data_IF_109861441640
#
_entry.id   IF_109861441640
#
_cell.length_a   1.000
_cell.length_b   1.000
_cell.length_c   1.000
_cell.angle_alpha   90.00
_cell.angle_beta   90.00
_cell.angle_gamma   90.00
#
_symmetry.space_group_name_H-M   'P 1'
#
loop_
_entity.id
_entity.type
_entity.pdbx_description
1 polymer ?
#
# COMPACT_ATOMS: atom_id res chain seq x y z
N UNK A 1 -18.12 -11.62 -24.38
CA UNK A 1 -16.74 -11.53 -23.60
C UNK A 1 -15.20 -11.03 -24.79
N UNK A 2 -15.06 -12.64 -25.48
CA UNK A 2 -13.87 -12.52 -26.26
C UNK A 2 -14.08 -11.35 -27.57
N UNK A 3 -15.10 -11.18 -28.10
CA UNK A 3 -15.04 -10.11 -29.44
C UNK A 3 -15.60 -8.94 -28.95
N UNK A 4 -15.81 -8.55 -27.33
CA UNK A 4 -16.01 -7.44 -27.00
C UNK A 4 -13.76 -6.79 -26.38
N UNK A 5 -12.94 -7.92 -25.78
CA UNK A 5 -11.71 -7.86 -25.41
C UNK A 5 -11.34 -7.64 -26.78
N UNK A 6 -11.53 -8.25 -28.02
CA UNK A 6 -11.17 -8.25 -29.14
C UNK A 6 -10.95 -7.18 -30.15
N UNK A 7 -12.76 -6.02 -28.96
CA UNK A 7 -12.86 -4.78 -30.00
C UNK A 7 -11.83 -3.77 -29.52
N UNK A 8 -11.82 -3.74 -28.09
CA UNK A 8 -11.35 -2.89 -26.85
C UNK A 8 -9.30 -2.94 -27.28
N UNK A 9 -8.83 -3.98 -27.55
CA UNK A 9 -7.50 -4.43 -27.06
C UNK A 9 -6.95 -5.24 -28.20
N UNK A 10 -7.54 -5.62 -29.53
CA UNK A 10 -7.32 -6.06 -30.70
C UNK A 10 -7.00 -7.44 -30.20
N UNK A 11 -6.77 -8.48 -31.75
CA UNK A 11 -6.73 -9.90 -31.33
C UNK A 11 -5.47 -10.31 -30.92
N UNK A 12 -4.56 -9.50 -30.35
CA UNK A 12 -3.26 -10.30 -30.12
C UNK A 12 -3.45 -10.92 -28.62
N UNK A 13 -4.76 -10.47 -28.04
CA UNK A 13 -4.63 -10.70 -26.80
C UNK A 13 -6.10 -11.87 -26.18
N UNK A 14 -5.59 -13.40 -25.71
CA UNK A 14 -6.29 -14.33 -25.14
C UNK A 14 -7.18 -13.91 -23.73
N UNK A 15 -8.13 -13.94 -23.88
CA UNK A 15 -9.06 -13.69 -22.49
C UNK A 15 -9.46 -14.04 -21.62
N UNK A 16 -8.99 -14.24 -20.52
CA UNK A 16 -9.00 -15.00 -18.88
C UNK A 16 -10.14 -14.33 -18.30
N UNK A 17 -11.45 -15.45 -18.32
CA UNK A 17 -12.53 -14.31 -17.72
C UNK A 17 -12.45 -15.02 -16.09
N UNK A 18 -11.84 -13.41 -14.86
CA UNK A 18 -12.47 -14.26 -13.65
C UNK A 18 -13.52 -13.00 -13.11
N UNK A 19 -14.72 -13.84 -12.68
CA UNK A 19 -15.81 -13.25 -12.50
C UNK A 19 -15.49 -13.05 -10.83
N UNK A 20 -15.55 -11.59 -10.33
CA UNK A 20 -16.03 -11.30 -9.20
C UNK A 20 -17.27 -11.14 -8.77
N UNK A 21 -17.83 -11.88 -7.87
CA UNK A 21 -19.32 -11.12 -7.22
C UNK A 21 -18.89 -10.23 -5.95
N UNK A 22 -19.26 -8.70 -6.28
CA UNK A 22 -19.23 -8.27 -5.03
C UNK A 22 -20.61 -7.43 -4.26
N UNK A 23 -20.64 -7.59 -3.16
CA UNK A 23 -22.13 -7.20 -2.74
C UNK A 23 -22.63 -6.24 -2.95
N UNK A 24 -24.11 -6.33 -3.29
CA UNK A 24 -24.83 -4.56 -3.65
C UNK A 24 -25.60 -4.07 -2.20
N UNK A 25 -25.88 -3.16 -2.91
CA UNK A 25 -26.74 -2.29 -1.60
C UNK A 25 -28.08 -2.64 -2.28
N UNK A 26 -29.87 -2.35 -2.03
CA UNK A 26 -30.84 -1.79 -2.62
C UNK A 26 -31.43 -3.37 -3.10
N UNK A 27 -32.49 -2.64 -4.11
CA UNK A 27 -33.31 -4.05 -4.24
C UNK A 27 -32.87 -3.94 -6.29
N UNK A 28 -31.67 -4.68 -6.17
CA UNK A 28 -31.18 -4.91 -7.77
C UNK A 28 -32.37 -5.90 -8.08
N UNK A 29 -33.29 -5.57 -9.25
CA UNK A 29 -34.20 -6.52 -10.31
C UNK A 29 -35.28 -6.87 -9.31
N UNK A 30 -35.75 -5.93 -7.91
CA UNK A 30 -36.19 -5.76 -7.17
C UNK A 30 -37.39 -7.04 -6.47
N UNK A 31 -36.40 -8.12 -6.44
CA UNK A 31 -37.02 -9.49 -6.01
C UNK A 31 -36.26 -9.41 -4.34
N UNK A 32 -34.63 -9.00 -4.89
CA UNK A 32 -34.01 -9.48 -3.28
C UNK A 32 -34.26 -8.01 -2.47
N UNK A 33 -33.57 -7.62 -1.23
CA UNK A 33 -33.46 -6.54 -0.49
C UNK A 33 -31.19 -7.31 -0.34
N UNK A 34 -30.89 -5.95 -0.49
CA UNK A 34 -29.42 -6.50 -0.33
C UNK A 34 -28.74 -4.13 1.05
N UNK A 35 -28.75 -5.29 2.48
CA UNK A 35 -28.73 -4.22 3.42
C UNK A 35 -26.86 -3.93 4.26
N UNK A 36 -26.00 -3.16 4.07
CA UNK A 36 -25.23 -3.10 4.16
C UNK A 36 -24.30 -2.01 3.54
N UNK A 37 -22.74 -1.71 3.86
CA UNK A 37 -22.40 -0.59 3.66
C UNK A 37 -21.65 -0.65 1.89
N UNK A 38 -22.49 0.30 1.07
CA UNK A 38 -22.32 0.55 -0.29
C UNK A 38 -20.42 0.14 -0.23
N UNK A 39 -19.27 0.75 0.21
CA UNK A 39 -18.01 0.73 0.65
C UNK A 39 -17.76 -0.70 -0.19
N UNK A 40 -18.62 -2.04 0.81
CA UNK A 40 -18.23 -3.12 0.85
C UNK A 40 -17.98 -3.67 -1.06
N UNK A 41 -18.54 -2.98 -1.99
CA UNK A 41 -18.32 -3.09 -2.91
C UNK A 41 -16.69 -3.26 -3.66
N UNK A 42 -16.31 -1.83 -2.99
CA UNK A 42 -15.01 -1.72 -3.34
C UNK A 42 -13.83 -2.35 -2.46
N UNK A 43 -14.31 -2.87 -1.19
CA UNK A 43 -13.58 -3.56 -0.71
C UNK A 43 -13.52 -5.16 -0.84
N UNK A 44 -14.43 -5.52 -1.21
CA UNK A 44 -14.28 -6.59 -2.04
C UNK A 44 -13.82 -7.26 -3.12
N UNK A 45 -14.14 -6.22 -4.15
CA UNK A 45 -13.57 -6.05 -5.50
C UNK A 45 -12.02 -6.35 -5.18
N UNK A 46 -11.47 -5.12 -4.57
CA UNK A 46 -9.93 -5.02 -4.03
C UNK A 46 -9.53 -6.04 -3.67
N UNK A 47 -10.11 -6.64 -2.23
CA UNK A 47 -9.55 -7.91 -2.07
C UNK A 47 -9.34 -9.14 -2.99
N UNK A 48 -10.26 -9.05 -3.73
CA UNK A 48 -10.29 -10.34 -4.84
C UNK A 48 -9.02 -9.82 -6.14
N UNK A 49 -9.62 -8.55 -6.60
CA UNK A 49 -8.35 -8.32 -7.49
C UNK A 49 -6.91 -8.21 -7.55
N UNK A 50 -6.68 -7.38 -6.10
CA UNK A 50 -5.68 -7.51 -5.27
C UNK A 50 -4.70 -8.75 -5.26
N UNK A 51 -5.33 -9.93 -4.84
CA UNK A 51 -4.86 -11.10 -4.63
C UNK A 51 -4.15 -11.13 -6.11
N UNK A 52 -5.02 -10.83 -7.34
CA UNK A 52 -4.38 -11.63 -8.78
C UNK A 52 -2.98 -10.71 -9.05
N UNK A 53 -3.10 -9.44 -8.83
CA UNK A 53 -1.55 -8.27 -8.58
C UNK A 53 -0.86 -8.61 -7.75
N UNK A 54 -1.10 -9.01 -6.55
CA UNK A 54 -0.03 -9.80 -6.14
C UNK A 54 0.81 -10.50 -6.31
N UNK A 55 0.65 -11.13 -7.30
CA UNK A 55 1.93 -12.41 -8.56
C UNK A 55 1.90 -11.81 -9.53
N UNK A 56 0.71 -11.24 -10.11
CA UNK A 56 0.90 -10.93 -11.57
C UNK A 56 1.45 -9.53 -12.25
N UNK A 57 2.38 -9.32 -12.94
CA UNK A 57 2.29 -7.70 -13.57
C UNK A 57 1.36 -7.43 -14.77
N UNK A 58 0.57 -6.22 -14.04
CA UNK A 58 -0.07 -5.89 -15.42
C UNK A 58 0.38 -4.02 -15.28
N UNK A 59 1.04 -3.35 -16.76
CA UNK A 59 1.16 -2.22 -16.98
C UNK A 59 -0.19 -1.33 -17.18
N UNK A 60 -1.18 -2.19 -17.92
CA UNK A 60 -2.83 -1.26 -18.14
C UNK A 60 -4.26 -2.11 -17.32
N UNK A 61 -4.83 -0.75 -17.03
CA UNK A 61 -5.82 -1.16 -16.05
C UNK A 61 -7.39 -0.67 -17.40
N UNK A 62 -8.10 -1.18 -17.65
CA UNK A 62 -9.07 -0.76 -18.77
C UNK A 62 -10.66 -1.10 -18.01
N UNK A 63 -11.35 -0.11 -17.52
CA UNK A 63 -12.78 0.17 -17.04
C UNK A 63 -13.86 0.75 -17.49
N UNK A 64 -14.74 -0.34 -17.82
CA UNK A 64 -15.65 -0.44 -18.64
C UNK A 64 -17.16 0.23 -18.14
N UNK A 65 -17.59 1.53 -17.76
CA UNK A 65 -18.90 1.76 -17.16
C UNK A 65 -20.06 1.27 -17.89
N UNK A 66 -20.08 0.79 -18.95
CA UNK A 66 -21.48 0.99 -19.69
C UNK A 66 -22.43 0.07 -18.95
N UNK A 67 -22.06 -0.55 -18.47
CA UNK A 67 -23.35 -1.81 -17.77
C UNK A 67 -22.80 -1.48 -16.22
N UNK A 68 -22.30 -0.79 -15.69
CA UNK A 68 -22.62 -0.19 -14.14
C UNK A 68 -23.16 0.49 -14.25
N UNK A 69 -23.77 0.25 -12.81
CA UNK A 69 -25.83 0.26 -11.89
C UNK A 69 -24.91 1.20 -10.87
N UNK A 70 -25.91 2.23 -10.29
CA UNK A 70 -25.50 3.47 -9.72
C UNK A 70 -24.16 4.24 -8.91
N UNK A 71 -24.15 3.44 -8.18
CA UNK A 71 -22.79 3.83 -7.76
C UNK A 71 -21.13 2.94 -7.88
N UNK A 72 -21.77 2.07 -8.68
CA UNK A 72 -20.51 0.72 -9.10
C UNK A 72 -19.78 1.23 -10.33
N UNK A 73 -20.10 2.39 -11.11
CA UNK A 73 -19.33 3.42 -12.16
C UNK A 73 -17.97 3.48 -11.49
N UNK A 74 -18.37 4.49 -10.21
CA UNK A 74 -17.76 5.83 -9.90
C UNK A 74 -16.89 4.61 -8.91
N UNK A 75 -17.18 3.69 -7.76
CA UNK A 75 -16.53 2.68 -7.17
C UNK A 75 -15.52 1.92 -7.76
N UNK A 76 -15.75 0.90 -9.24
CA UNK A 76 -14.75 0.57 -10.09
C UNK A 76 -13.34 1.96 -10.42
N UNK A 77 -13.78 3.08 -11.08
CA UNK A 77 -13.10 3.72 -11.39
C UNK A 77 -12.23 4.03 -10.08
N UNK A 78 -12.37 4.07 -8.61
CA UNK A 78 -11.45 4.51 -7.49
C UNK A 78 -10.80 3.56 -7.50
N UNK A 79 -11.26 2.12 -7.64
CA UNK A 79 -10.32 0.95 -7.53
C UNK A 79 -9.50 0.68 -8.38
N UNK A 80 -9.35 1.30 -9.38
CA UNK A 80 -8.44 0.98 -10.73
C UNK A 80 -7.47 1.97 -10.25
N UNK A 81 -7.53 2.97 -9.59
CA UNK A 81 -6.64 3.65 -9.29
C UNK A 81 -5.82 3.00 -7.70
N UNK A 82 -6.47 2.61 -6.99
CA UNK A 82 -6.11 1.90 -5.32
C UNK A 82 -5.05 0.13 -6.69
N UNK A 83 -5.86 0.24 -7.41
CA UNK A 83 -5.07 -1.46 -8.03
C UNK A 83 -3.96 -0.87 -8.54
N UNK A 84 -3.57 0.03 -9.36
CA UNK A 84 -2.74 0.75 -10.40
C UNK A 84 -1.95 1.05 -8.88
N UNK A 85 -1.86 1.45 -7.91
CA UNK A 85 -0.58 2.06 -6.93
C UNK A 85 -0.37 0.56 -6.35
N UNK A 86 -1.12 -0.10 -6.22
CA UNK A 86 -1.05 -1.54 -5.53
C UNK A 86 0.54 -2.05 -6.25
N UNK A 87 0.08 -2.28 -8.02
CA UNK A 87 0.91 -2.50 -9.04
C UNK A 87 2.37 -1.74 -8.94
N UNK A 88 2.17 -1.15 -8.62
CA UNK A 88 3.60 0.11 -8.50
C UNK A 88 4.68 -0.36 -7.35
N UNK A 89 3.47 -0.53 -5.95
CA UNK A 89 4.28 -1.00 -4.82
C UNK A 89 4.75 -2.36 -5.06
N UNK A 90 3.91 -3.16 -5.78
CA UNK A 90 4.42 -4.50 -5.86
C UNK A 90 5.69 -4.98 -7.10
N UNK A 91 5.72 -4.17 -7.94
CA UNK A 91 6.10 -4.90 -9.19
C UNK A 91 7.00 -3.46 -9.64
N UNK A 92 8.36 -3.48 -9.21
CA UNK A 92 9.58 -2.44 -9.60
C UNK A 92 9.57 -1.96 -11.25
N UNK A 93 9.16 -3.23 -12.41
CA UNK A 93 9.89 -3.35 -13.57
C UNK A 93 8.36 -1.61 -13.61
N UNK A 94 7.43 -1.77 -13.29
CA UNK A 94 6.11 -0.89 -13.48
C UNK A 94 6.89 0.81 -13.00
N UNK A 95 8.01 0.62 -12.25
CA UNK A 95 8.55 2.15 -12.30
C UNK A 95 9.50 2.61 -12.55
N UNK A 96 10.39 1.48 -12.82
CA UNK A 96 12.00 1.56 -13.83
C UNK A 96 12.15 1.57 -15.25
N UNK A 97 10.71 0.55 -16.04
CA UNK A 97 11.04 0.85 -17.48
C UNK A 97 10.39 2.11 -17.90
N UNK A 98 10.16 2.39 -19.09
CA UNK A 98 9.78 3.64 -20.12
C UNK A 98 8.64 3.75 -19.92
N UNK A 99 7.89 2.71 -19.41
CA UNK A 99 6.48 2.98 -19.37
C UNK A 99 6.36 3.99 -17.87
N UNK A 100 6.59 4.77 -16.82
CA UNK A 100 6.56 5.35 -15.93
C UNK A 100 5.37 5.29 -15.24
N UNK A 101 4.73 4.43 -14.95
CA UNK A 101 3.06 4.29 -14.22
C UNK A 101 2.51 2.81 -15.07
N UNK A 102 1.11 2.93 -14.29
CA UNK A 102 0.44 2.17 -14.94
C UNK A 102 -0.93 2.82 -15.85
N UNK A 103 -1.33 2.31 -16.98
CA UNK A 103 -2.21 3.46 -17.63
C UNK A 103 -3.32 2.81 -17.56
N UNK A 104 -4.30 3.78 -17.27
CA UNK A 104 -5.61 3.27 -16.68
C UNK A 104 -6.57 3.85 -17.97
N UNK A 105 -7.56 3.34 -18.89
CA UNK A 105 -8.10 3.68 -19.65
C UNK A 105 -9.42 3.12 -19.26
N UNK A 106 -10.32 4.41 -18.93
CA UNK A 106 -12.15 4.36 -18.64
C UNK A 106 -12.91 4.38 -20.13
N UNK A 107 -13.42 3.34 -20.43
CA UNK A 107 -14.65 3.49 -21.43
C UNK A 107 -16.23 3.54 -21.26
N UNK A 108 -16.92 4.26 -22.24
CA UNK A 108 -18.38 4.16 -21.71
C UNK A 108 -19.53 3.97 -23.26
N UNK A 109 -20.48 3.11 -23.51
CA UNK A 109 -20.73 3.24 -24.34
C UNK A 109 -22.40 4.59 -24.84
N UNK A 110 -22.25 4.82 -25.84
CA UNK A 110 -23.41 5.69 -26.03
C UNK A 110 -24.95 5.34 -25.33
N UNK A 111 -25.46 5.98 -24.68
CA UNK A 111 -26.58 5.67 -23.96
C UNK A 111 -27.69 4.82 -24.93
N UNK A 112 -28.35 3.59 -24.46
CA UNK A 112 -28.74 2.65 -25.51
C UNK A 112 -30.78 3.53 -25.94
N UNK A 113 -31.23 4.05 -26.85
CA UNK A 113 -32.28 4.62 -26.65
C UNK A 113 -33.70 3.14 -26.61
N UNK A 114 -34.17 4.00 -25.89
CA UNK A 114 -35.44 3.29 -25.42
C UNK A 114 -36.33 3.44 -26.47
N UNK A 115 -36.56 3.72 -27.42
CA UNK A 115 -37.58 3.54 -28.59
C UNK A 115 -36.83 3.56 -30.23
N UNK A 116 -35.93 3.01 -29.98
CA UNK A 116 -35.32 2.85 -31.72
C UNK A 116 -35.57 1.09 -32.27
N UNK A 117 -36.51 1.43 -33.04
CA UNK A 117 -36.65 -0.16 -33.70
C UNK A 117 -35.33 -0.32 -34.20
N UNK A 118 -34.96 -1.80 -33.98
CA UNK A 118 -33.29 -2.35 -34.42
C UNK A 118 -32.53 -2.06 -33.25
N UNK A 119 -31.49 -2.82 -33.21
CA UNK A 119 -30.15 -2.74 -32.72
C UNK A 119 -29.13 -1.68 -32.63
N UNK A 120 -28.89 -0.24 -32.74
CA UNK A 120 -28.86 0.93 -33.27
C UNK A 120 -27.02 0.41 -32.99
N UNK A 121 -26.09 0.64 -33.78
CA UNK A 121 -24.86 1.14 -34.14
C UNK A 121 -24.15 1.54 -32.65
N UNK A 122 -23.45 1.36 -31.71
CA UNK A 122 -23.23 1.74 -30.79
C UNK A 122 -22.13 2.04 -30.58
N UNK A 123 -21.45 3.39 -30.17
CA UNK A 123 -20.03 3.29 -30.23
C UNK A 123 -19.34 3.28 -29.14
N UNK A 124 -18.16 2.75 -28.65
CA UNK A 124 -17.59 2.46 -27.07
C UNK A 124 -16.61 3.81 -27.09
N UNK A 125 -16.84 4.77 -26.51
CA UNK A 125 -15.86 6.11 -26.14
C UNK A 125 -14.99 6.12 -25.34
N UNK A 126 -13.74 6.02 -25.49
CA UNK A 126 -12.39 6.67 -24.50
C UNK A 126 -13.14 7.48 -23.67
N UNK A 127 -13.54 7.77 -22.53
CA UNK A 127 -13.56 9.42 -21.78
C UNK A 127 -12.24 9.52 -21.06
N UNK A 128 -11.42 8.90 -20.80
CA UNK A 128 -10.32 9.13 -20.03
C UNK A 128 -8.96 8.40 -20.56
N UNK A 129 -7.77 8.24 -20.50
CA UNK A 129 -6.60 7.74 -20.62
C UNK A 129 -5.52 8.34 -19.59
N UNK A 130 -5.18 8.23 -18.47
CA UNK A 130 -4.42 8.46 -17.46
C UNK A 130 -3.21 7.70 -17.39
N UNK A 131 -2.40 7.99 -16.65
CA UNK A 131 -1.05 7.35 -16.53
C UNK A 131 -0.68 7.84 -14.65
N UNK A 132 -0.84 6.40 -14.10
CA UNK A 132 -1.05 6.44 -12.65
C UNK A 132 0.63 5.98 -12.35
N UNK A 133 0.83 7.13 -11.93
CA UNK A 133 2.76 7.05 -11.90
C UNK A 133 3.30 7.15 -10.50
N UNK A 134 2.35 6.94 -9.15
CA UNK A 134 2.77 7.39 -7.52
C UNK A 134 1.84 6.55 -7.19
N UNK A 135 2.57 6.16 -6.26
CA UNK A 135 2.13 4.92 -5.05
C UNK A 135 1.27 5.78 -3.83
N UNK A 136 -0.04 5.69 -3.81
CA UNK A 136 -0.99 6.30 -3.17
C UNK A 136 -0.86 6.13 -1.82
N UNK A 137 -0.92 7.13 -0.68
CA UNK A 137 -0.35 6.70 0.56
C UNK A 137 -1.13 7.73 1.56
N UNK A 138 -2.79 7.37 1.99
CA UNK A 138 -3.57 7.74 2.85
C UNK A 138 -2.97 8.62 3.87
N UNK A 139 -3.29 10.11 4.15
CA UNK A 139 -2.97 10.78 5.05
C UNK A 139 -3.19 10.26 6.37
N UNK A 140 -4.04 9.89 6.72
CA UNK A 140 -4.74 9.18 7.77
C UNK A 140 -4.99 7.51 7.24
N UNK A 141 -4.53 6.91 8.90
CA UNK A 141 -4.76 5.61 8.74
C UNK A 141 -6.08 5.01 9.43
N UNK A 142 -7.05 4.98 8.93
CA UNK A 142 -8.74 3.90 9.08
C UNK A 142 -8.03 3.29 10.89
N UNK A 143 -8.81 3.63 11.67
CA UNK A 143 -9.34 3.30 13.13
C UNK A 143 -9.14 1.82 12.66
N UNK A 144 -10.14 1.37 11.97
CA UNK A 144 -10.57 -0.06 12.14
C UNK A 144 -10.65 -0.81 10.98
N UNK A 145 -10.30 -1.91 10.51
CA UNK A 145 -9.92 -2.29 9.56
C UNK A 145 -11.41 -2.81 8.79
N UNK A 146 -12.50 -3.59 10.07
CA UNK A 146 -14.22 -3.78 10.51
C UNK A 146 -14.53 -3.03 11.21
N UNK A 147 -15.59 -2.56 10.40
CA UNK A 147 -16.54 -1.34 10.93
C UNK A 147 -18.40 -2.50 11.29
N UNK A 148 -18.59 -1.87 12.53
CA UNK A 148 -19.97 -2.44 12.75
C UNK A 148 -20.74 -1.71 12.27
N UNK A 149 -22.30 -2.72 11.46
CA UNK A 149 -23.05 -1.73 10.57
C UNK A 149 -24.17 -1.99 12.07
N UNK A 150 -24.53 -3.02 12.68
CA UNK A 150 -25.12 -3.11 13.57
C UNK A 150 -25.31 -3.51 15.12
N UNK A 151 -25.60 -2.51 15.90
CA UNK A 151 -25.55 -2.72 17.74
C UNK A 151 -25.54 -4.43 18.07
N UNK A 152 -24.95 -4.47 18.55
CA UNK A 152 -24.83 -6.14 19.13
C UNK A 152 -23.67 -6.93 18.55
N UNK A 153 -22.98 -6.33 17.03
CA UNK A 153 -21.83 -7.22 16.40
C UNK A 153 -20.66 -6.50 16.86
N UNK A 154 -19.51 -7.35 17.11
CA UNK A 154 -18.64 -6.49 17.23
C UNK A 154 -17.24 -7.04 16.48
N UNK A 155 -16.72 -6.70 15.86
CA UNK A 155 -15.38 -6.96 15.14
C UNK A 155 -14.29 -7.20 15.91
N UNK A 156 -13.63 -8.27 15.58
CA UNK A 156 -12.54 -8.72 16.76
C UNK A 156 -11.47 -7.47 16.97
N UNK A 157 -11.49 -7.27 18.17
CA UNK A 157 -10.36 -5.89 18.50
C UNK A 157 -8.81 -6.46 18.42
N UNK A 158 -8.43 -7.98 18.38
CA UNK A 158 -7.26 -8.02 17.81
C UNK A 158 -7.02 -8.00 16.32
N UNK A 159 -8.20 -8.55 15.77
CA UNK A 159 -7.79 -8.39 13.98
C UNK A 159 -7.67 -6.31 14.18
N UNK A 160 -7.89 -5.24 14.41
CA UNK A 160 -7.70 -4.24 14.27
C UNK A 160 -6.62 -3.60 14.86
N UNK A 161 -6.32 -4.60 16.28
CA UNK A 161 -4.82 -4.00 16.56
C UNK A 161 -3.72 -4.47 15.68
N UNK A 162 -4.11 -5.63 14.95
CA UNK A 162 -2.80 -6.43 14.24
C UNK A 162 -2.81 -5.57 12.88
N UNK A 163 -4.13 -5.31 12.22
CA UNK A 163 -3.76 -4.53 11.11
C UNK A 163 -3.28 -2.79 11.80
N UNK A 164 -3.57 -2.35 12.74
CA UNK A 164 -2.80 -1.13 12.41
C UNK A 164 -1.52 -1.16 13.08
N UNK A 165 -1.26 -2.57 13.40
CA UNK A 165 0.39 -2.50 13.98
C UNK A 165 1.33 -2.70 12.69
N UNK A 166 0.90 -3.54 11.86
CA UNK A 166 1.57 -3.76 10.72
C UNK A 166 1.28 -2.50 9.26
N UNK A 167 0.10 -2.18 9.01
CA UNK A 167 -0.33 -1.18 8.13
C UNK A 167 0.14 0.16 8.59
N UNK A 168 -0.01 0.37 10.23
CA UNK A 168 0.82 1.89 10.24
C UNK A 168 1.74 2.34 10.62
N UNK A 169 2.33 1.00 10.42
CA UNK A 169 4.47 1.68 10.68
C UNK A 169 4.91 1.42 8.94
N UNK A 170 4.07 0.70 8.12
CA UNK A 170 4.26 0.67 6.66
C UNK A 170 4.25 2.17 6.67
N UNK A 171 2.85 2.25 6.21
CA UNK A 171 2.01 3.31 5.64
C UNK A 171 2.84 4.51 6.38
N UNK A 172 3.69 4.82 7.49
CA UNK A 172 4.21 6.21 8.20
C UNK A 172 5.84 6.04 7.56
N UNK A 173 6.11 4.77 7.20
CA UNK A 173 7.55 4.53 6.86
C UNK A 173 7.26 4.75 5.59
N UNK A 174 6.43 4.99 4.56
CA UNK A 174 6.57 5.23 3.36
C UNK A 174 5.87 6.84 3.01
N UNK A 175 5.21 6.87 3.98
CA UNK A 175 4.28 8.34 3.62
C UNK A 175 5.50 9.51 4.10
N UNK A 176 6.76 9.23 5.14
CA UNK A 176 7.24 10.09 5.34
C UNK A 176 9.14 9.06 4.99
N UNK A 177 9.87 9.96 4.30
CA UNK A 177 11.27 8.98 3.73
C UNK A 177 11.71 8.31 4.66
N UNK A 178 11.23 7.67 5.33
CA UNK A 178 12.16 6.52 6.35
C UNK A 178 12.62 5.20 6.02
N UNK A 179 13.17 4.76 4.48
CA UNK A 179 13.89 3.55 4.24
C UNK A 179 14.20 2.52 5.09
N UNK A 180 15.23 3.03 6.24
CA UNK A 180 15.53 2.03 7.34
C UNK A 180 14.82 1.53 8.04
N UNK A 181 13.55 2.34 8.60
CA UNK A 181 12.57 1.94 9.16
C UNK A 181 11.43 0.82 8.35
N UNK A 182 11.34 1.36 7.27
CA UNK A 182 10.49 1.01 6.07
C UNK A 182 11.16 -0.87 6.25
N UNK A 183 12.58 -1.32 5.89
CA UNK A 183 13.17 -2.42 6.26
C UNK A 183 13.18 -3.36 7.58
N UNK A 184 13.28 -2.63 8.50
CA UNK A 184 12.99 -2.89 10.01
C UNK A 184 11.47 -3.40 10.04
N UNK A 185 10.66 -2.55 9.55
CA UNK A 185 9.06 -3.28 9.48
C UNK A 185 8.68 -4.26 9.00
N UNK A 186 9.03 -4.36 7.63
CA UNK A 186 9.31 -5.68 6.91
C UNK A 186 10.14 -6.71 7.14
N UNK A 187 11.27 -6.76 7.70
CA UNK A 187 12.21 -7.83 8.04
C UNK A 187 11.25 -8.74 8.95
N UNK A 188 10.36 -8.70 9.67
CA UNK A 188 9.48 -9.68 10.36
C UNK A 188 8.42 -10.53 9.42
N UNK A 189 7.62 -10.94 9.71
CA UNK A 189 6.52 -12.00 9.34
C UNK A 189 5.77 -11.44 8.64
N UNK A 190 6.12 -9.89 8.91
CA UNK A 190 5.03 -9.08 8.49
C UNK A 190 4.08 -9.36 7.06
N UNK A 191 4.43 -9.50 5.69
CA UNK A 191 3.82 -9.59 5.09
C UNK A 191 2.53 -11.03 5.11
N UNK A 192 3.21 -11.87 5.73
CA UNK A 192 2.14 -13.14 6.47
C UNK A 192 1.63 -12.70 7.28
N UNK A 193 1.71 -12.05 8.24
CA UNK A 193 1.10 -11.34 9.46
C UNK A 193 0.19 -10.63 8.54
N UNK A 194 -0.22 -9.73 7.86
CA UNK A 194 -0.65 -8.88 7.08
C UNK A 194 -1.52 -9.71 6.40
N UNK A 195 -1.59 -10.53 5.47
CA UNK A 195 -2.41 -11.17 4.45
C UNK A 195 -3.28 -11.90 5.62
N UNK A 196 -2.70 -13.08 7.10
CA UNK A 196 -3.53 -13.80 7.68
C UNK A 196 -4.69 -12.42 8.47
N UNK A 197 -4.41 -11.24 8.27
CA UNK A 197 -5.13 -10.44 8.83
C UNK A 197 -6.25 -10.18 7.77
N UNK A 198 -5.94 -10.05 6.44
CA UNK A 198 -6.67 -9.96 5.64
C UNK A 198 -7.32 -10.85 5.18
N UNK A 199 -7.18 -12.32 5.14
CA UNK A 199 -8.07 -13.41 5.02
C UNK A 199 -8.90 -13.47 6.52
N UNK A 200 -8.36 -13.06 7.44
CA UNK A 200 -9.50 -13.41 8.81
C UNK A 200 -10.03 -11.92 8.33
N UNK A 201 -10.58 -10.63 8.52
CA UNK A 201 -11.06 -10.00 8.13
C UNK A 201 -12.16 -10.24 6.98
N UNK A 202 -12.35 -11.04 5.97
CA UNK A 202 -12.65 -11.32 4.84
C UNK A 202 -13.91 -12.32 5.25
N UNK A 203 -13.18 -13.26 6.11
CA UNK A 203 -13.89 -14.43 7.14
C UNK A 203 -15.01 -14.19 7.81
N UNK A 204 -14.46 -13.03 8.46
CA UNK A 204 -15.40 -12.49 9.55
C UNK A 204 -16.51 -11.48 9.02
N UNK A 205 -16.03 -10.98 8.15
CA UNK A 205 -17.25 -10.53 7.31
C UNK A 205 -17.97 -11.32 6.64
N UNK A 206 -17.70 -12.24 5.89
CA UNK A 206 -18.62 -13.54 5.29
C UNK A 206 -19.68 -14.03 6.40
N UNK A 207 -18.64 -14.07 7.20
CA UNK A 207 -19.86 -14.83 8.49
C UNK A 207 -20.56 -13.97 9.11
N UNK A 208 -20.60 -12.66 9.18
CA UNK A 208 -21.38 -11.88 8.77
C UNK A 208 -22.17 -11.28 8.81
N UNK A 209 -22.43 -12.32 7.54
CA UNK A 209 -23.88 -12.12 6.43
C UNK A 209 -25.24 -13.02 6.83
N UNK A 210 -26.12 -12.45 7.40
CA UNK A 210 -27.34 -13.14 7.63
C UNK A 210 -28.15 -13.02 6.10
N UNK A 211 -28.70 -14.37 6.15
CA UNK A 211 -30.15 -14.24 4.86
C UNK A 211 -31.47 -14.52 5.38
N UNK A 212 -32.58 -14.23 5.43
CA UNK A 212 -33.75 -14.38 6.03
C UNK A 212 -34.52 -13.73 4.85
N UNK A 213 -35.53 -14.54 4.16
CA UNK A 213 -36.58 -14.92 3.60
C UNK A 213 -35.41 -14.37 1.73
N UNK A 214 -35.57 -12.72 0.93
CA UNK A 214 -34.99 -12.49 0.10
C UNK A 214 -34.79 -11.12 0.89
N UNK A 215 -33.93 -11.30 1.85
CA UNK A 215 -33.18 -10.07 2.66
C UNK A 215 -31.67 -10.67 2.64
N UNK A 216 -30.98 -9.86 2.02
CA UNK A 216 -29.23 -10.37 2.89
C UNK A 216 -28.66 -9.32 3.89
N UNK A 217 -28.19 -8.98 4.79
CA UNK A 217 -28.26 -8.16 5.64
C UNK A 217 -26.39 -8.65 6.11
N UNK A 218 -25.97 -7.53 6.08
CA UNK A 218 -24.49 -7.46 6.42
C UNK A 218 -24.42 -6.67 7.31
N UNK A 219 -23.86 -7.02 8.51
CA UNK A 219 -23.86 -6.86 10.16
C UNK A 219 -22.38 -6.44 10.25
N UNK A 220 -21.10 -6.57 9.90
CA UNK A 220 -19.89 -5.82 9.38
C UNK A 220 -19.36 -5.54 7.94
N UNK A 221 -18.72 -4.14 7.98
CA UNK A 221 -18.15 -3.54 6.93
C UNK A 221 -16.67 -3.39 7.05
N UNK A 222 -16.25 -4.08 5.92
CA UNK A 222 -14.58 -3.55 5.57
C UNK A 222 -14.44 -2.44 4.80
N UNK A 223 -13.10 -1.71 5.69
CA UNK A 223 -13.31 -0.43 5.46
C UNK A 223 -11.57 -0.56 4.07
N UNK A 224 -12.28 -0.37 3.12
CA UNK A 224 -11.57 -0.26 1.76
C UNK A 224 -10.46 0.41 2.10
N UNK A 225 -10.04 1.40 2.36
CA UNK A 225 -8.42 2.29 2.97
C UNK A 225 -7.61 1.38 3.85
N UNK A 226 -8.55 0.55 4.91
CA UNK A 226 -7.55 -0.30 6.10
C UNK A 226 -7.07 -1.24 5.13
N UNK A 227 -8.25 -1.75 4.38
CA UNK A 227 -7.31 -2.88 3.83
C UNK A 227 -6.78 -2.61 2.64
N UNK A 228 -6.78 -1.69 1.91
CA UNK A 228 -5.56 -0.96 0.83
C UNK A 228 -4.66 -0.78 1.76
N UNK A 229 -4.06 -0.17 2.78
CA UNK A 229 -3.16 0.00 3.23
C UNK A 229 -2.25 -1.59 4.02
N UNK A 230 -3.21 -2.27 4.03
CA UNK A 230 -2.84 -3.77 4.66
C UNK A 230 -2.44 -4.59 3.11
N UNK A 231 -3.16 -4.27 1.92
CA UNK A 231 -2.45 -4.81 0.95
C UNK A 231 -1.16 -4.21 0.00
N UNK A 232 -1.38 -2.74 0.64
CA UNK A 232 -0.18 -2.06 0.14
C UNK A 232 0.78 -2.89 1.02
N UNK A 233 0.82 -2.75 2.76
CA UNK A 233 2.08 -3.59 3.04
C UNK A 233 2.60 -4.88 2.87
N UNK A 234 1.73 -5.97 2.38
CA UNK A 234 2.09 -7.05 1.58
C UNK A 234 3.26 -7.04 0.35
N UNK A 235 2.40 -5.83 -0.41
CA UNK A 235 2.94 -5.67 -1.28
C UNK A 235 4.29 -5.28 -1.56
N UNK A 236 4.54 -4.18 -0.52
CA UNK A 236 6.12 -3.85 -0.23
C UNK A 236 6.89 -5.03 0.75
N UNK A 237 6.24 -5.50 1.21
CA UNK A 237 6.80 -6.31 2.48
C UNK A 237 7.69 -7.63 1.01
N UNK A 238 6.48 -8.38 0.43
CA UNK A 238 7.43 -9.18 -0.72
C UNK A 238 8.05 -8.21 -1.96
N UNK A 239 7.69 -7.21 -2.44
CA UNK A 239 8.96 -6.68 -2.76
C UNK A 239 10.29 -6.49 -2.54
N UNK A 240 10.25 -5.90 -1.17
CA UNK A 240 11.92 -6.33 -0.54
C UNK A 240 12.28 -7.48 -0.26
N UNK A 241 11.71 -8.28 0.08
CA UNK A 241 11.99 -9.91 0.61
C UNK A 241 12.48 -10.40 -0.82
N UNK A 242 12.10 -10.07 -1.78
CA UNK A 242 12.49 -10.84 -3.54
C UNK A 242 13.54 -10.16 -3.42
N UNK A 243 14.35 -9.09 -3.31
CA UNK A 243 15.18 -8.48 -3.52
C UNK A 243 16.12 -8.78 -2.14
N UNK A 244 16.15 -9.67 -1.61
CA UNK A 244 17.04 -10.25 -0.13
C UNK A 244 17.62 -9.08 1.05
N UNK A 245 16.56 -8.00 0.78
CA UNK A 245 16.76 -6.92 1.79
C UNK A 245 16.65 -7.90 3.68
N UNK A 246 17.86 -7.47 4.41
CA UNK A 246 17.25 -8.30 5.54
C UNK A 246 17.46 -6.71 6.57
N UNK A 247 17.01 -6.82 8.06
CA UNK A 247 17.25 -5.85 8.80
C UNK A 247 18.03 -6.88 10.02
N UNK A 248 19.73 -6.26 10.43
CA UNK A 248 20.00 -4.38 10.27
C UNK A 248 20.34 -4.79 8.40
N UNK A 249 20.07 -3.73 7.83
CA UNK A 249 20.79 -3.15 6.49
C UNK A 249 22.29 -2.95 6.05
N UNK A 250 22.95 -3.20 5.01
CA UNK A 250 24.04 -2.38 4.59
C UNK A 250 23.02 -1.41 3.60
N UNK A 251 24.08 -0.12 3.17
CA UNK A 251 23.72 1.14 2.81
C UNK A 251 23.53 0.92 1.10
N UNK A 252 23.78 -0.44 0.76
CA UNK A 252 23.89 -0.52 -0.93
C UNK A 252 22.82 -1.35 -0.90
N UNK A 253 22.36 -2.08 -0.55
CA UNK A 253 20.92 -2.93 0.21
C UNK A 253 19.89 -1.72 0.40
N UNK A 254 20.22 -0.96 1.34
CA UNK A 254 19.06 -0.20 1.69
C UNK A 254 18.91 0.90 0.38
N UNK A 255 19.71 1.17 -0.54
CA UNK A 255 19.59 1.83 -1.69
C UNK A 255 18.75 1.27 -2.60
N UNK A 256 18.25 0.02 -2.97
CA UNK A 256 17.09 -0.68 -3.29
C UNK A 256 16.48 -0.58 -3.22
N UNK A 257 15.35 0.02 -1.96
CA UNK A 257 14.29 1.13 -1.56
C UNK A 257 14.09 2.11 -2.93
N UNK A 258 15.02 2.81 -3.40
CA UNK A 258 14.87 3.96 -4.04
C UNK A 258 13.87 3.82 -5.28
N UNK A 259 13.50 3.14 -5.98
CA UNK A 259 12.33 3.25 -7.05
C UNK A 259 11.02 3.09 -6.56
N UNK A 260 10.92 2.51 -5.01
CA UNK A 260 9.73 2.19 -4.25
C UNK A 260 9.64 4.00 -3.91
N UNK A 261 10.47 4.51 -3.13
CA UNK A 261 10.55 5.71 -2.58
C UNK A 261 10.20 6.84 -3.99
N UNK A 262 10.63 6.55 -4.73
CA UNK A 262 10.28 7.55 -5.90
C UNK A 262 8.96 7.26 -6.19
N UNK A 263 8.56 6.40 -6.51
CA UNK A 263 7.19 6.05 -6.70
C UNK A 263 6.34 6.63 -5.83
N UNK A 264 6.66 6.78 -4.40
CA UNK A 264 5.93 7.66 -3.97
C UNK A 264 5.70 8.86 -3.76
N UNK A 265 7.34 9.49 -3.93
CA UNK A 265 7.64 11.02 -4.16
C UNK A 265 9.13 10.58 -4.92
N UNK A 266 9.15 11.66 -5.61
CA UNK A 266 10.32 11.74 -6.53
C UNK A 266 11.43 12.53 -6.04
N UNK A 267 11.22 13.25 -5.47
CA UNK A 267 12.44 13.84 -3.93
C UNK A 267 12.87 12.22 -2.87
N UNK A 268 12.00 11.92 -2.26
CA UNK A 268 12.41 10.72 -1.41
C UNK A 268 13.71 10.51 -2.04
N UNK A 269 13.84 9.74 -3.23
CA UNK A 269 15.01 9.13 -3.90
C UNK A 269 16.34 9.86 -3.63
N UNK A 270 16.13 11.11 -4.22
CA UNK A 270 17.49 12.24 -3.69
C UNK A 270 17.49 12.55 -2.19
N UNK A 271 16.53 12.64 -1.35
CA UNK A 271 17.40 12.44 0.13
C UNK A 271 17.78 11.73 0.49
N UNK A 272 17.35 10.31 0.08
CA UNK A 272 17.61 8.93 0.81
C UNK A 272 19.20 8.57 0.04
N UNK A 273 19.23 9.10 -1.37
CA UNK A 273 20.63 8.92 -1.75
C UNK A 273 21.82 9.17 -1.62
N UNK A 274 21.73 11.02 -1.29
CA UNK A 274 22.55 11.73 -0.31
C UNK A 274 22.76 11.27 0.92
N UNK A 275 21.75 11.29 1.87
CA UNK A 275 22.07 10.41 3.29
C UNK A 275 23.00 8.98 3.37
N UNK A 276 22.42 8.49 2.39
CA UNK A 276 23.64 6.92 2.40
C UNK A 276 24.89 7.14 1.89
N UNK A 277 24.93 7.75 0.57
CA UNK A 277 26.44 8.55 0.32
C UNK A 277 27.36 9.33 1.44
N UNK A 278 26.24 10.31 2.04
CA UNK A 278 27.24 10.67 3.39
C UNK A 278 27.85 9.97 4.40
N UNK A 279 26.85 8.96 4.73
CA UNK A 279 26.80 8.32 5.56
C UNK A 279 28.57 7.28 5.10
N UNK A 280 28.37 6.54 3.77
CA UNK A 280 29.33 5.70 3.28
C UNK A 280 31.04 6.46 3.70
N UNK A 281 30.48 7.75 3.05
CA UNK A 281 31.98 8.44 2.82
C UNK A 281 32.60 9.63 4.39
N UNK A 282 31.71 9.29 5.07
CA UNK A 282 32.16 9.28 6.54
C UNK A 282 32.68 8.37 7.00
N UNK A 283 31.82 6.65 6.86
CA UNK A 283 32.26 5.79 7.85
C UNK A 283 33.88 5.37 6.76
N UNK A 284 34.29 5.25 5.74
CA UNK A 284 35.19 5.23 5.11
C UNK A 284 36.76 6.17 5.55
N UNK A 285 35.76 7.55 6.05
CA UNK A 285 37.48 8.46 6.65
C UNK A 285 37.69 7.21 8.10
N UNK A 286 36.51 7.36 8.65
CA UNK A 286 37.58 7.14 10.05
C UNK A 286 37.33 5.48 9.99
N UNK A 287 37.66 4.62 8.94
CA UNK A 287 37.76 3.10 8.77
C UNK A 287 38.46 2.84 10.08
N UNK A 288 39.83 3.07 10.24
CA UNK A 288 40.87 2.24 11.08
C UNK A 288 40.30 2.40 12.40
N UNK A 289 39.18 3.73 12.83
CA UNK A 289 38.94 3.44 14.26
C UNK A 289 37.63 2.40 14.61
N UNK A 290 36.93 1.98 13.10
CA UNK A 290 35.76 1.78 13.10
C UNK A 290 35.78 0.31 12.66
N UNK A 291 36.85 -0.23 12.27
CA UNK A 291 37.18 -1.55 11.66
C UNK A 291 37.22 -2.86 13.34
N UNK A 292 37.93 -1.86 14.10
CA UNK A 292 38.04 -2.55 15.64
C UNK A 292 36.88 -2.42 16.58
N UNK A 293 35.55 -1.63 16.22
CA UNK A 293 34.53 -1.29 16.72
C UNK A 293 33.41 -2.19 16.44
N UNK A 294 32.57 -2.15 16.99
CA UNK A 294 30.92 -3.09 17.06
C UNK A 294 29.95 -1.98 16.60
N UNK A 295 28.99 -1.90 17.21
CA UNK A 295 27.99 -1.05 16.91
C UNK A 295 28.18 0.36 17.17
N UNK A 296 28.70 1.39 16.09
CA UNK A 296 28.72 2.52 16.85
C UNK A 296 28.01 3.52 16.32
N UNK A 297 27.09 4.44 17.30
CA UNK A 297 26.39 5.42 16.93
C UNK A 297 26.51 6.21 15.96
N UNK A 298 25.53 6.98 15.31
CA UNK A 298 25.90 7.72 13.78
C UNK A 298 26.85 9.05 14.51
N UNK A 299 25.83 9.54 15.34
CA UNK A 299 26.51 10.94 15.58
C UNK A 299 28.52 10.96 15.85
N UNK A 300 28.60 9.94 16.25
CA UNK A 300 30.38 9.73 16.62
C UNK A 300 31.08 10.23 15.35
N UNK A 301 30.33 9.59 13.77
CA UNK A 301 31.05 9.71 12.67
C UNK A 301 31.04 10.75 12.33
N UNK A 302 29.99 11.81 12.64
CA UNK A 302 30.33 13.32 12.37
C UNK A 302 31.15 13.84 13.17
N UNK A 303 31.82 13.32 13.63
CA UNK A 303 32.98 14.23 15.07
C UNK A 303 31.83 15.19 15.70
N UNK A 304 30.81 15.06 16.10
CA UNK A 304 30.03 16.55 16.66
C UNK A 304 29.87 15.56 17.83
N UNK A 305 31.21 15.78 18.62
CA UNK A 305 31.05 15.59 20.47
C UNK A 305 30.48 15.90 21.23
N UNK A 306 29.48 17.01 20.68
CA UNK A 306 28.78 18.24 22.06
C UNK A 306 27.37 18.48 21.48
N UNK A 307 26.80 17.57 20.56
CA UNK A 307 25.41 17.87 20.77
C UNK A 307 24.58 17.54 21.73
N UNK A 308 24.40 18.39 22.25
CA UNK A 308 23.06 18.19 23.26
C UNK A 308 22.24 17.14 22.70
N UNK A 309 21.92 15.71 22.96
CA UNK A 309 20.93 15.02 22.35
C UNK A 309 19.43 15.58 22.73
N UNK A 310 19.05 15.78 21.41
CA UNK A 310 17.83 16.37 21.70
C UNK A 310 16.50 15.39 21.33
N UNK A 311 15.57 15.72 21.55
CA UNK A 311 14.53 14.48 21.81
C UNK A 311 14.87 14.38 19.99
N UNK A 312 14.05 13.57 19.18
CA UNK A 312 13.60 13.13 17.92
C UNK A 312 12.67 14.05 17.29
N UNK A 313 13.20 14.91 16.54
CA UNK A 313 12.03 15.89 15.95
C UNK A 313 12.01 15.25 14.96
N UNK A 314 10.43 15.66 14.26
CA UNK A 314 10.01 14.97 13.13
C UNK A 314 10.75 15.92 11.44
N UNK A 315 11.13 17.11 12.28
CA UNK A 315 11.76 17.65 11.05
C UNK A 315 12.82 17.37 10.37
N UNK A 316 13.45 17.27 11.72
CA UNK A 316 15.31 16.19 10.69
C UNK A 316 14.81 14.83 10.67
N UNK A 317 14.21 13.78 11.23
CA UNK A 317 13.91 12.75 10.79
C UNK A 317 13.53 12.85 8.90
N UNK A 318 12.66 13.35 8.31
CA UNK A 318 12.22 13.73 7.47
C UNK A 318 13.38 14.19 6.37
N UNK A 319 13.98 15.31 7.13
CA UNK A 319 15.17 15.73 6.08
C UNK A 319 16.50 14.88 5.79
N UNK A 320 16.70 14.06 7.01
CA UNK A 320 17.52 13.38 7.04
C UNK A 320 16.91 11.53 6.55
N UNK A 321 16.30 11.25 5.70
CA UNK A 321 15.55 9.86 5.50
C UNK A 321 15.05 9.28 7.18
N UNK A 322 14.64 9.68 7.83
CA UNK A 322 14.92 8.72 9.31
C UNK A 322 16.66 8.38 9.70
N UNK A 323 17.40 9.14 9.16
CA UNK A 323 18.68 8.14 9.20
C UNK A 323 19.25 9.31 10.05
N UNK A 324 18.82 10.00 11.20
CA UNK A 324 19.17 10.81 12.70
C UNK A 324 19.87 10.18 13.24
N UNK A 325 20.74 11.40 13.70
CA UNK A 325 22.17 10.97 13.94
C UNK A 325 22.26 10.23 15.32
N UNK A 326 21.31 10.59 16.42
CA UNK A 326 21.18 9.84 17.56
C UNK A 326 20.63 8.83 18.02
N UNK A 327 19.69 8.06 16.79
CA UNK A 327 18.75 6.73 16.73
C UNK A 327 19.89 5.60 15.87
N UNK A 328 20.30 6.38 14.85
CA UNK A 328 21.10 5.47 14.35
C UNK A 328 22.25 4.86 14.71
N UNK A 329 22.68 3.87 14.04
CA UNK A 329 24.07 3.04 14.72
C UNK A 329 24.71 2.23 13.36
N UNK A 330 26.27 2.15 13.28
CA UNK A 330 26.68 1.90 11.66
C UNK A 330 27.16 0.71 12.11
N UNK A 331 28.36 0.08 11.21
CA UNK A 331 29.07 -1.14 11.47
C UNK A 331 29.91 -1.48 10.81
N UNK A 332 31.58 -0.94 10.14
CA UNK A 332 31.64 -1.50 9.61
C UNK A 332 31.99 -2.99 9.31
N UNK A 333 31.62 -3.51 8.13
CA UNK A 333 32.49 -5.60 7.83
C UNK A 333 33.80 -4.96 7.38
N UNK A 334 34.39 -6.40 7.57
CA UNK A 334 35.44 -6.64 7.05
C UNK A 334 36.16 -6.30 5.60
N UNK A 335 34.50 -6.79 4.61
CA UNK A 335 34.31 -6.69 3.26
C UNK A 335 33.96 -5.17 2.95
N UNK A 336 34.28 -4.07 3.94
CA UNK A 336 34.23 -2.91 3.39
C UNK A 336 32.84 -2.29 3.45
N UNK A 337 31.30 -3.77 3.67
CA UNK A 337 30.19 -3.02 3.98
C UNK A 337 29.57 -1.86 4.94
N UNK A 338 28.73 -0.83 4.91
CA UNK A 338 28.26 0.11 6.10
C UNK A 338 27.10 -0.88 6.35
N UNK A 339 26.83 -1.39 7.54
CA UNK A 339 26.16 -1.94 7.91
C UNK A 339 25.20 -0.70 8.95
N UNK A 340 23.50 -0.58 8.60
CA UNK A 340 22.82 0.54 9.28
C UNK A 340 21.94 -0.67 10.41
N UNK A 341 21.51 0.04 11.54
CA UNK A 341 20.51 -0.45 12.59
C UNK A 341 20.28 0.57 13.19
N UNK A 342 18.45 0.89 13.72
CA UNK A 342 18.36 1.59 15.13
C UNK A 342 19.40 1.35 16.35
N UNK A 343 18.77 2.26 17.32
CA UNK A 343 18.98 1.46 18.40
C UNK A 343 18.19 0.93 19.41
N UNK A 344 18.36 0.74 20.35
CA UNK A 344 17.39 -0.51 21.18
C UNK A 344 16.29 0.11 21.12
N UNK A 345 16.11 1.18 21.37
CA UNK A 345 14.69 1.57 21.58
C UNK A 345 13.70 1.88 20.90
N UNK A 346 14.52 2.15 19.63
CA UNK A 346 13.67 2.32 18.59
C UNK A 346 13.29 0.79 17.72
N UNK A 347 14.32 -0.05 17.90
CA UNK A 347 13.82 -1.88 17.66
C UNK A 347 13.02 -2.02 18.35
N UNK A 348 12.86 -1.86 19.30
CA UNK A 348 11.94 -2.71 20.14
C UNK A 348 10.56 -1.46 20.14
N UNK A 349 10.20 -0.47 20.28
CA UNK A 349 9.22 -0.19 20.18
C UNK A 349 8.82 0.71 18.83
N UNK A 350 8.68 0.61 17.74
CA UNK A 350 8.88 1.48 16.48
C UNK A 350 7.98 2.09 16.30
N UNK A 351 6.31 1.70 16.64
CA UNK A 351 5.19 2.70 16.97
C UNK A 351 4.89 3.33 17.67
N UNK A 352 5.79 3.19 19.21
CA UNK A 352 5.25 4.23 20.54
C UNK A 352 6.80 5.81 20.15
N UNK A 353 7.73 5.42 18.99
CA UNK A 353 9.09 6.36 18.60
C UNK A 353 7.70 6.91 17.72
N UNK A 354 7.60 6.21 16.57
CA UNK A 354 7.03 7.04 15.65
C UNK A 354 5.90 8.10 16.25
N UNK A 355 5.06 8.05 17.19
CA UNK A 355 3.58 8.49 17.41
C UNK A 355 4.39 9.82 18.60
N UNK A 356 5.46 9.29 19.52
CA UNK A 356 6.04 10.70 20.64
C UNK A 356 7.05 11.83 19.64
N UNK A 357 7.53 11.06 18.00
CA UNK A 357 8.17 12.40 16.94
C UNK A 357 7.46 12.69 16.43
N UNK A 358 6.06 12.71 16.46
CA UNK A 358 5.17 13.33 15.27
C UNK A 358 4.93 12.50 13.84
N UNK A 359 5.51 11.69 13.63
CA UNK A 359 6.04 10.64 12.52
C UNK A 359 5.04 9.63 12.37
N UNK A 360 4.20 9.08 13.37
CA UNK A 360 2.81 8.59 13.27
C UNK A 360 1.60 9.05 12.80
N UNK A 361 1.23 8.31 10.87
CA UNK A 361 0.03 9.03 10.43
C UNK A 361 -1.32 9.13 11.61
N UNK A 362 -1.90 9.92 11.76
CA UNK A 362 -2.74 10.39 12.24
C UNK A 362 -3.95 9.09 12.25
N UNK A 363 -4.65 8.61 13.07
CA UNK A 363 -5.89 7.40 13.05
C UNK A 363 -7.49 8.71 12.77
N UNK A 364 -7.97 8.04 11.96
CA UNK A 364 -9.27 8.32 11.69
C UNK A 364 -10.00 7.78 11.96
N UNK A 365 -11.34 8.65 12.67
CA UNK A 365 -12.33 7.50 13.27
C UNK A 365 -13.51 7.28 11.85
N UNK A 366 -13.76 6.63 10.96
CA UNK A 366 -14.89 6.48 9.85
C UNK A 366 -15.76 7.56 10.42
N UNK A 367 -16.18 8.55 9.56
CA UNK A 367 -17.49 9.09 9.19
C UNK A 367 -18.75 7.94 8.99
N UNK A 368 -19.01 8.21 10.13
CA UNK A 368 -20.76 7.05 9.95
C UNK A 368 -21.54 8.04 8.70
#
# INVERSE_FOLDING_TARGET
>A
MSSYVKCLLGDQYKPVIHPVICPAVGRPGGKWIFRGNPRDFESIALYDLGKTIMEKPFSSIVVDTTHGVNFMPSLTTRLANRLASLLLARHEHLVLAGQRGVKIYIYNADPVPLASPGQPEMSLNLIAEETHSSIQIPPVIPENLLETMEPGTQPSIELNKTYFEYAGLVASSLYYPLPLLLVHAVSQETAAKAWEALEKAHGEWETSVEISGNTVQRRLAINPDALYLLMLTVAVARRLKEKGLSYPTDTRQLAQVLPLYEAVNEAYRYIIEDELARIEKKTFRIQRILKEADWTPLYLIYIEPNQHFSAVKKRTMIAHAGLQKEIVQVKLLENGQVLLRYNSAWENRPLQQLKSSGLLLPQCKATS
#
